data_IF_656563347727
#
_entry.id   IF_656563347727
#
_cell.length_a   1.000
_cell.length_b   1.000
_cell.length_c   1.000
_cell.angle_alpha   90.00
_cell.angle_beta   90.00
_cell.angle_gamma   90.00
#
_symmetry.space_group_name_H-M   'P 1'
#
loop_
_entity.id
_entity.type
_entity.pdbx_description
1 polymer ?
#
# COMPACT_ATOMS: atom_id res chain seq x y z
N UNK A 1 -49.82 12.59 -30.01
CA UNK A 1 -51.33 12.65 -28.79
C UNK A 1 -51.55 11.37 -28.98
N UNK A 2 -52.24 10.45 -27.82
CA UNK A 2 -51.92 11.11 -26.31
C UNK A 2 -51.72 9.83 -25.37
N UNK A 3 -50.92 10.26 -24.41
CA UNK A 3 -50.94 8.98 -23.18
C UNK A 3 -52.02 7.75 -22.69
N UNK A 4 -51.59 7.37 -22.48
CA UNK A 4 -51.66 6.40 -21.32
C UNK A 4 -50.90 5.68 -20.23
N UNK A 5 -50.73 6.47 -19.45
CA UNK A 5 -49.97 5.94 -18.01
C UNK A 5 -50.49 4.91 -17.44
N UNK A 6 -49.99 4.19 -17.68
CA UNK A 6 -51.05 2.42 -15.83
C UNK A 6 -49.83 2.43 -15.33
N UNK A 7 -50.21 3.19 -13.85
CA UNK A 7 -49.32 3.46 -12.86
C UNK A 7 -49.30 1.98 -12.19
N UNK A 8 -48.20 1.35 -11.94
CA UNK A 8 -48.13 -0.35 -12.08
C UNK A 8 -47.80 0.32 -10.50
N UNK A 9 -49.16 0.04 -9.66
CA UNK A 9 -49.25 -0.24 -8.19
C UNK A 9 -47.79 -1.25 -7.63
N UNK A 10 -47.22 -1.07 -6.78
CA UNK A 10 -46.30 -1.47 -6.70
C UNK A 10 -46.60 -2.42 -5.34
N UNK A 11 -46.82 -3.64 -5.35
CA UNK A 11 -47.44 -4.94 -4.94
C UNK A 11 -45.64 -5.33 -4.23
N UNK A 12 -45.81 -5.37 -3.35
CA UNK A 12 -44.70 -6.35 -2.42
C UNK A 12 -44.32 -7.40 -2.30
N UNK A 13 -43.92 -8.24 -3.31
CA UNK A 13 -43.76 -9.78 -3.42
C UNK A 13 -42.54 -10.08 -2.35
N UNK A 14 -43.01 -10.93 -1.75
CA UNK A 14 -41.58 -11.42 -0.50
C UNK A 14 -41.73 -12.65 -1.49
N UNK A 15 -40.45 -13.00 -1.20
CA UNK A 15 -39.44 -14.28 -1.71
C UNK A 15 -39.62 -14.63 -3.25
N UNK A 16 -39.18 -14.24 -4.43
CA UNK A 16 -38.85 -14.30 -5.63
C UNK A 16 -36.70 -13.86 -5.54
N UNK A 17 -36.54 -14.86 -5.73
CA UNK A 17 -34.61 -15.21 -6.29
C UNK A 17 -35.25 -14.39 -7.44
N UNK A 18 -34.55 -13.25 -8.08
CA UNK A 18 -34.37 -12.89 -9.57
C UNK A 18 -32.83 -13.61 -9.73
N UNK A 19 -32.97 -14.17 -11.16
CA UNK A 19 -31.69 -14.48 -11.74
C UNK A 19 -31.62 -13.54 -12.21
N UNK A 20 -30.60 -12.99 -12.24
CA UNK A 20 -30.01 -11.82 -13.17
C UNK A 20 -28.83 -12.89 -13.81
N UNK A 21 -29.10 -12.83 -15.02
CA UNK A 21 -28.20 -13.06 -16.34
C UNK A 21 -27.19 -12.15 -17.11
N UNK A 22 -26.38 -11.56 -16.44
CA UNK A 22 -25.54 -10.68 -17.06
C UNK A 22 -25.18 -9.88 -15.59
N UNK A 23 -24.13 -9.86 -15.40
CA UNK A 23 -23.63 -9.13 -14.67
C UNK A 23 -22.12 -9.96 -13.78
N UNK A 24 -20.84 -9.29 -14.01
CA UNK A 24 -19.49 -9.77 -13.66
C UNK A 24 -20.17 -9.23 -12.07
N UNK A 25 -20.49 -10.10 -11.53
CA UNK A 25 -20.43 -10.57 -9.67
C UNK A 25 -18.70 -10.55 -9.87
N UNK A 26 -17.76 -9.14 -9.61
CA UNK A 26 -16.95 -9.16 -8.54
C UNK A 26 -17.72 -9.29 -7.50
N UNK A 27 -17.57 -10.76 -7.00
CA UNK A 27 -17.19 -10.67 -5.17
C UNK A 27 -16.44 -9.85 -5.19
N UNK A 28 -16.73 -8.95 -3.99
CA UNK A 28 -16.42 -8.48 -3.14
C UNK A 28 -15.56 -9.74 -1.99
N UNK A 29 -13.80 -9.75 -2.40
CA UNK A 29 -13.27 -10.83 -1.92
C UNK A 29 -12.54 -9.55 -0.82
N UNK A 30 -13.75 -9.36 0.17
CA UNK A 30 -13.15 -8.72 1.24
C UNK A 30 -12.40 -9.86 1.97
N UNK A 31 -10.73 -9.42 1.47
CA UNK A 31 -9.19 -9.74 2.05
C UNK A 31 -9.37 -9.23 3.15
N UNK A 32 -9.79 -8.67 3.91
CA UNK A 32 -9.94 -8.10 5.69
C UNK A 32 -9.96 -9.32 6.25
N UNK A 33 -9.14 -9.58 6.41
CA UNK A 33 -8.48 -10.62 7.74
C UNK A 33 -7.40 -11.73 6.72
N UNK A 34 -6.43 -11.34 6.61
CA UNK A 34 -5.31 -12.53 6.67
C UNK A 34 -4.60 -11.84 7.88
N UNK A 35 -4.00 -12.60 8.19
CA UNK A 35 -3.20 -11.81 10.14
C UNK A 35 -2.39 -11.00 10.28
N UNK A 36 -2.10 -9.98 10.26
CA UNK A 36 -1.06 -9.10 10.27
C UNK A 36 -0.65 -8.43 11.78
N UNK A 37 0.15 -9.08 12.22
CA UNK A 37 0.32 -8.58 13.73
C UNK A 37 1.47 -7.27 13.78
N UNK A 38 1.11 -6.29 13.76
CA UNK A 38 1.91 -4.57 13.74
C UNK A 38 2.39 -4.95 15.56
N UNK A 39 3.68 -4.79 15.24
CA UNK A 39 4.22 -4.27 16.84
C UNK A 39 4.80 -3.01 16.41
N UNK A 40 4.39 -1.78 17.38
CA UNK A 40 5.30 -0.42 17.20
C UNK A 40 6.07 -0.18 17.80
N UNK A 41 7.29 0.32 17.86
CA UNK A 41 7.97 1.53 18.56
C UNK A 41 9.04 2.48 17.91
N UNK A 42 8.80 3.07 19.18
CA UNK A 42 8.86 4.93 18.79
C UNK A 42 10.30 5.11 19.49
N UNK A 43 11.07 5.92 17.69
CA UNK A 43 12.78 6.30 18.26
C UNK A 43 12.16 8.08 18.47
N UNK A 44 13.22 8.59 19.27
CA UNK A 44 12.99 9.82 19.36
C UNK A 44 12.84 10.88 18.44
N UNK A 45 13.85 10.57 17.42
CA UNK A 45 14.24 11.00 15.96
C UNK A 45 12.96 11.56 14.97
N UNK A 46 11.64 11.10 15.47
CA UNK A 46 10.28 11.51 14.55
C UNK A 46 10.38 10.13 13.90
N UNK A 47 10.92 9.07 14.02
CA UNK A 47 10.99 7.52 13.02
C UNK A 47 10.11 6.60 13.91
N UNK A 48 9.24 6.12 13.25
CA UNK A 48 8.51 4.86 13.63
C UNK A 48 8.83 3.85 13.35
N UNK A 49 9.39 2.65 14.06
CA UNK A 49 9.62 1.25 13.93
C UNK A 49 8.36 0.10 13.48
N UNK A 50 8.30 -0.25 12.77
CA UNK A 50 7.13 -1.17 12.44
C UNK A 50 7.32 -2.51 12.25
N UNK A 51 7.29 -4.03 13.49
CA UNK A 51 7.85 -4.88 13.39
C UNK A 51 6.50 -5.69 12.73
N UNK A 52 6.28 -6.14 11.81
CA UNK A 52 5.24 -7.02 10.91
C UNK A 52 5.56 -8.49 11.05
N UNK A 53 4.47 -9.56 11.20
CA UNK A 53 4.66 -10.72 11.06
C UNK A 53 3.52 -10.87 10.61
N UNK A 54 4.13 -11.41 9.38
CA UNK A 54 2.92 -11.97 8.46
C UNK A 54 2.06 -13.53 8.89
N UNK A 55 1.26 -13.67 8.89
CA UNK A 55 0.67 -15.08 8.13
C UNK A 55 0.78 -16.06 6.78
N UNK A 56 1.40 -17.19 7.28
CA UNK A 56 1.28 -18.20 6.29
C UNK A 56 0.26 -18.58 5.27
N UNK A 57 -0.60 -17.88 5.65
CA UNK A 57 -1.80 -18.02 4.64
C UNK A 57 -1.62 -17.00 3.19
N UNK A 58 -1.58 -16.01 3.92
CA UNK A 58 -1.41 -14.48 3.57
C UNK A 58 0.24 -14.84 2.10
N UNK A 59 1.57 -15.33 2.80
CA UNK A 59 2.26 -15.65 1.91
C UNK A 59 1.97 -16.88 0.95
N UNK A 60 1.26 -17.18 0.96
CA UNK A 60 0.70 -18.52 0.19
C UNK A 60 0.36 -18.24 -1.12
N UNK A 61 -0.78 -16.97 -1.06
CA UNK A 61 -1.15 -16.71 -1.81
C UNK A 61 -0.20 -15.47 -2.69
N UNK A 62 0.59 -14.99 -2.20
CA UNK A 62 2.01 -14.15 -2.80
C UNK A 62 2.55 -14.84 -3.52
N UNK A 63 2.71 -16.33 -2.68
CA UNK A 63 3.57 -17.28 -3.80
C UNK A 63 3.03 -17.83 -4.61
N UNK A 64 1.74 -18.37 -4.71
CA UNK A 64 1.06 -18.67 -6.28
C UNK A 64 1.24 -17.38 -7.07
N UNK A 65 0.80 -16.41 -7.03
CA UNK A 65 0.35 -15.34 -7.61
C UNK A 65 2.26 -15.05 -8.37
N UNK A 66 3.41 -15.25 -7.49
CA UNK A 66 4.96 -15.43 -7.82
C UNK A 66 4.75 -16.08 -9.06
N UNK A 67 4.41 -17.87 -8.50
CA UNK A 67 4.44 -18.55 -9.71
C UNK A 67 3.95 -18.17 -10.71
N UNK A 68 2.70 -18.01 -10.79
CA UNK A 68 2.41 -17.30 -12.02
C UNK A 68 3.00 -16.38 -13.19
N UNK A 69 3.17 -15.07 -12.22
CA UNK A 69 4.21 -14.02 -12.80
C UNK A 69 5.69 -14.69 -13.29
N UNK A 70 5.90 -15.82 -13.03
CA UNK A 70 7.09 -16.63 -13.46
C UNK A 70 7.14 -17.30 -14.69
N UNK A 71 5.78 -18.06 -14.29
CA UNK A 71 5.47 -19.15 -15.56
C UNK A 71 5.32 -18.60 -16.71
N UNK A 72 4.66 -17.01 -16.75
CA UNK A 72 4.38 -16.41 -17.83
C UNK A 72 5.97 -15.62 -18.33
N UNK A 73 6.96 -15.64 -17.85
CA UNK A 73 8.43 -15.13 -18.47
C UNK A 73 9.17 -16.15 -18.76
N UNK A 74 9.01 -17.62 -18.19
CA UNK A 74 9.88 -18.74 -18.28
C UNK A 74 9.14 -19.68 -18.72
N UNK A 75 9.65 -20.01 -20.44
CA UNK A 75 9.67 -21.39 -21.07
C UNK A 75 9.75 -23.08 -20.35
N UNK A 76 8.66 -24.00 -19.66
CA UNK A 76 9.17 -24.57 -19.62
C UNK A 76 8.73 -25.97 -20.50
N UNK A 77 9.59 -27.01 -20.82
CA UNK A 77 9.26 -27.75 -21.87
C UNK A 77 7.87 -28.28 -21.75
N UNK A 78 6.97 -29.33 -22.79
CA UNK A 78 5.46 -30.05 -22.49
C UNK A 78 4.67 -29.67 -21.75
N UNK A 79 4.64 -27.71 -21.00
CA UNK A 79 3.71 -26.94 -20.77
C UNK A 79 3.46 -25.73 -21.82
N UNK A 80 2.47 -25.66 -22.38
CA UNK A 80 2.06 -24.11 -22.78
C UNK A 80 2.29 -22.72 -21.57
N UNK A 81 3.29 -21.62 -22.18
CA UNK A 81 3.26 -20.32 -21.67
C UNK A 81 2.85 -20.18 -20.42
N UNK A 82 2.32 -20.18 -18.87
CA UNK A 82 1.57 -19.41 -18.11
C UNK A 82 0.61 -20.75 -17.68
N UNK A 83 1.39 -21.76 -18.22
CA UNK A 83 0.05 -22.58 -17.69
C UNK A 83 0.93 -24.24 -17.07
N UNK A 84 2.01 -23.63 -16.98
CA UNK A 84 2.84 -24.77 -15.84
C UNK A 84 2.62 -24.77 -14.41
N UNK A 85 2.59 -26.25 -13.95
CA UNK A 85 1.98 -26.60 -12.20
C UNK A 85 3.09 -25.63 -11.22
N UNK A 86 2.95 -25.27 -10.42
CA UNK A 86 3.99 -25.04 -9.09
C UNK A 86 5.04 -25.79 -8.99
N UNK A 87 4.74 -26.95 -8.71
CA UNK A 87 6.34 -28.00 -7.85
C UNK A 87 6.79 -27.90 -9.17
N UNK A 88 6.59 -27.94 -10.53
CA UNK A 88 7.58 -28.15 -11.49
C UNK A 88 8.26 -26.72 -12.06
N UNK A 89 7.71 -25.88 -12.03
CA UNK A 89 8.03 -24.28 -11.62
C UNK A 89 9.54 -23.89 -10.98
N UNK A 90 9.13 -24.91 -9.59
CA UNK A 90 9.49 -24.50 -8.49
C UNK A 90 11.21 -25.51 -8.66
N UNK A 91 10.80 -26.49 -9.48
CA UNK A 91 12.23 -27.75 -9.36
C UNK A 91 13.02 -26.72 -10.77
N UNK A 92 12.49 -26.08 -11.69
CA UNK A 92 12.66 -25.42 -12.58
C UNK A 92 13.76 -24.31 -12.53
N UNK A 93 13.21 -23.59 -11.87
CA UNK A 93 13.95 -21.96 -11.47
C UNK A 93 14.22 -21.72 -10.50
N UNK A 94 14.14 -23.04 -9.30
CA UNK A 94 14.63 -22.85 -8.42
C UNK A 94 13.53 -21.87 -7.05
N UNK A 95 13.51 -22.88 -5.70
CA UNK A 95 12.94 -22.17 -4.30
C UNK A 95 13.21 -20.83 -4.14
N UNK A 96 14.82 -20.46 -4.75
CA UNK A 96 15.12 -19.08 -4.07
C UNK A 96 14.20 -17.97 -4.61
N UNK A 97 14.27 -18.01 -6.24
CA UNK A 97 13.88 -17.18 -6.84
C UNK A 97 12.44 -16.84 -6.36
N UNK A 98 11.50 -17.98 -6.47
CA UNK A 98 10.43 -17.99 -6.27
C UNK A 98 10.30 -17.19 -5.18
N UNK A 99 10.85 -17.52 -4.20
CA UNK A 99 10.64 -16.69 -2.75
C UNK A 99 10.57 -15.34 -3.08
N UNK A 100 12.21 -14.83 -3.71
CA UNK A 100 12.58 -13.21 -3.69
C UNK A 100 11.02 -12.62 -4.57
N UNK A 101 10.22 -13.51 -5.45
CA UNK A 101 9.50 -13.00 -6.17
C UNK A 101 8.38 -12.70 -5.57
N UNK A 102 7.84 -13.06 -4.84
CA UNK A 102 6.79 -13.76 -3.55
C UNK A 102 6.76 -12.30 -2.46
N UNK A 103 8.45 -12.12 -2.25
CA UNK A 103 8.74 -11.07 -1.13
C UNK A 103 7.97 -9.34 -1.98
N UNK A 104 9.46 -9.73 -3.22
CA UNK A 104 8.71 -8.46 -3.99
C UNK A 104 7.43 -7.04 -4.00
N UNK A 105 6.52 -8.55 -3.97
CA UNK A 105 5.09 -8.36 -4.20
C UNK A 105 4.56 -8.11 -2.53
N UNK A 106 4.56 -8.86 -1.71
CA UNK A 106 4.50 -9.15 0.07
C UNK A 106 5.01 -7.99 0.74
N UNK A 107 5.68 -7.49 0.54
CA UNK A 107 6.79 -6.66 1.19
C UNK A 107 5.68 -5.11 1.29
N UNK A 108 5.82 -4.80 0.07
CA UNK A 108 5.14 -3.52 -0.22
C UNK A 108 3.36 -3.55 -0.11
N UNK A 109 3.02 -4.82 -0.39
CA UNK A 109 1.25 -4.91 0.13
C UNK A 109 1.10 -4.74 2.07
N UNK A 110 2.08 -5.25 2.56
CA UNK A 110 2.57 -5.77 3.97
C UNK A 110 2.43 -4.59 4.87
N UNK A 111 3.45 -3.63 3.82
CA UNK A 111 3.97 -2.40 4.74
C UNK A 111 2.94 -1.22 4.73
N UNK A 112 2.20 -0.84 3.43
CA UNK A 112 0.99 -0.36 3.03
C UNK A 112 -0.16 -0.58 3.89
N UNK A 113 -0.37 -1.88 4.03
CA UNK A 113 -1.70 -2.29 5.10
C UNK A 113 -0.86 -1.87 6.51
N UNK A 114 -0.31 -1.86 7.03
CA UNK A 114 0.22 -1.58 8.69
C UNK A 114 0.41 0.03 8.20
N UNK A 115 0.60 0.51 7.47
CA UNK A 115 0.71 2.10 7.80
C UNK A 115 -0.90 2.54 7.66
N UNK A 116 -1.55 2.25 6.72
CA UNK A 116 -3.07 1.95 7.02
C UNK A 116 -3.45 2.20 7.61
N UNK A 117 -3.79 1.05 8.53
CA UNK A 117 -4.46 0.23 9.81
C UNK A 117 -3.66 1.36 11.06
N UNK A 118 -2.62 2.05 10.96
CA UNK A 118 -2.04 2.84 12.21
C UNK A 118 -2.55 4.80 11.54
N UNK A 119 -2.63 4.82 10.78
CA UNK A 119 -3.67 6.04 9.90
C UNK A 119 -1.86 6.90 9.61
N UNK A 120 -0.75 6.08 10.04
CA UNK A 120 0.20 6.70 9.67
C UNK A 120 0.18 7.85 8.42
N UNK A 121 1.36 9.33 8.24
CA UNK A 121 1.55 10.09 7.18
C UNK A 121 3.14 9.82 7.10
N UNK A 122 3.52 8.78 6.38
CA UNK A 122 5.18 8.97 6.19
C UNK A 122 5.28 9.91 5.11
N UNK A 123 6.57 10.93 5.77
CA UNK A 123 7.30 11.81 4.58
C UNK A 123 7.54 11.42 3.42
N UNK A 124 8.74 10.11 3.54
CA UNK A 124 9.37 9.20 2.53
C UNK A 124 9.06 8.06 2.88
N UNK A 125 9.44 7.06 1.45
CA UNK A 125 9.40 6.11 1.22
C UNK A 125 10.07 5.35 3.13
N UNK A 126 9.23 4.01 3.12
CA UNK A 126 9.75 3.31 4.23
C UNK A 126 11.04 2.46 4.27
N UNK A 127 12.22 2.60 4.85
CA UNK A 127 13.09 1.96 4.62
C UNK A 127 12.64 0.26 5.04
N UNK A 128 12.83 -0.44 4.62
CA UNK A 128 12.22 -2.04 4.36
C UNK A 128 13.59 -2.99 4.72
N UNK A 129 13.55 -3.75 6.10
CA UNK A 129 14.72 -4.66 6.37
C UNK A 129 13.82 -5.94 6.37
N UNK A 130 13.99 -7.33 5.87
CA UNK A 130 13.43 -8.50 5.89
C UNK A 130 14.54 -9.36 6.94
N UNK A 131 14.02 -9.36 7.99
CA UNK A 131 14.78 -10.35 8.97
C UNK A 131 14.81 -11.68 9.07
N UNK A 132 13.45 -12.80 9.01
CA UNK A 132 13.45 -13.51 8.58
C UNK A 132 12.72 -14.41 7.64
N UNK A 133 12.58 -15.27 6.81
CA UNK A 133 12.04 -15.87 5.77
C UNK A 133 11.46 -17.43 5.72
N UNK A 134 11.91 -18.00 6.90
CA UNK A 134 11.77 -19.41 7.44
C UNK A 134 11.40 -19.17 8.40
N UNK A 135 10.82 -19.76 9.69
CA UNK A 135 9.71 -19.94 8.95
C UNK A 135 8.24 -19.32 9.32
N UNK A 136 8.40 -18.26 9.74
CA UNK A 136 7.37 -16.91 9.72
C UNK A 136 8.25 -15.54 9.08
N UNK A 137 7.53 -15.32 8.23
CA UNK A 137 8.06 -13.87 7.45
C UNK A 137 7.90 -12.42 8.27
N UNK A 138 9.24 -12.17 9.12
CA UNK A 138 9.25 -10.82 9.93
C UNK A 138 9.95 -9.61 8.93
N UNK A 139 9.07 -8.39 8.89
CA UNK A 139 9.36 -7.51 8.29
C UNK A 139 9.77 -6.17 9.29
N UNK A 140 11.06 -5.49 8.98
CA UNK A 140 10.79 -4.68 10.12
C UNK A 140 10.90 -3.21 9.09
N UNK A 141 9.86 -2.53 9.05
CA UNK A 141 10.06 -1.47 8.27
C UNK A 141 9.96 -0.16 8.87
N UNK A 142 11.33 0.64 8.74
CA UNK A 142 11.36 2.11 9.37
C UNK A 142 10.49 3.10 8.61
N UNK A 143 9.66 4.02 9.60
CA UNK A 143 8.76 4.92 9.18
C UNK A 143 9.24 6.13 9.46
N UNK A 144 9.67 6.79 8.53
CA UNK A 144 10.31 8.65 8.88
C UNK A 144 8.46 9.24 8.94
N UNK A 145 8.07 10.10 10.58
CA UNK A 145 6.85 10.57 10.22
C UNK A 145 7.45 12.50 10.38
N UNK A 146 6.36 12.90 9.89
CA UNK A 146 6.65 14.26 10.02
C UNK A 146 6.99 14.97 11.25
N UNK A 147 7.84 15.44 11.69
CA UNK A 147 8.05 16.13 12.57
C UNK A 147 7.04 17.05 13.16
N UNK A 148 6.67 17.54 14.66
CA UNK A 148 5.73 18.21 14.86
C UNK A 148 6.12 19.33 15.60
N UNK A 149 6.70 20.48 14.86
CA UNK A 149 6.94 21.71 15.39
C UNK A 149 5.95 22.55 16.11
N UNK A 150 6.17 22.36 17.70
CA UNK A 150 5.59 23.36 18.44
C UNK A 150 6.43 24.65 18.47
N UNK A 151 5.53 25.77 17.50
CA UNK A 151 6.03 27.25 18.05
C UNK A 151 5.97 27.64 19.23
N UNK A 152 6.88 28.09 19.77
CA UNK A 152 6.94 29.03 20.98
C UNK A 152 6.92 30.35 20.67
N UNK A 153 6.48 30.87 21.57
CA UNK A 153 6.57 32.19 21.65
C UNK A 153 7.32 33.40 20.71
N UNK A 154 6.81 33.27 19.49
CA UNK A 154 7.10 34.43 18.62
C UNK A 154 7.47 36.03 18.67
N UNK A 155 6.23 36.17 19.46
CA UNK A 155 6.07 37.37 19.85
C UNK A 155 6.92 38.49 20.40
N UNK A 156 8.03 37.43 20.85
CA UNK A 156 8.84 38.13 21.88
C UNK A 156 9.87 38.90 21.27
N UNK A 157 10.48 38.35 19.90
CA UNK A 157 11.31 38.95 18.98
C UNK A 157 11.34 40.12 18.80
N UNK A 158 11.56 41.39 18.55
CA UNK A 158 11.62 42.32 18.83
C UNK A 158 12.67 42.59 17.30
N UNK A 159 12.80 42.70 16.64
CA UNK A 159 13.71 43.30 15.15
C UNK A 159 13.83 44.58 15.16
N UNK A 160 14.91 45.40 15.34
CA UNK A 160 15.12 47.14 15.20
C UNK A 160 15.59 47.12 13.68
N UNK A 161 15.18 47.19 12.85
CA UNK A 161 15.27 47.56 11.39
C UNK A 161 16.00 49.22 11.27
N UNK A 162 17.50 48.67 10.95
CA UNK A 162 18.59 49.67 11.40
C UNK A 162 17.88 50.30 9.35
N UNK A 163 17.37 51.22 9.05
CA UNK A 163 17.22 51.93 7.98
C UNK A 163 18.50 52.43 7.15
N UNK A 164 19.51 52.21 6.83
CA UNK A 164 20.73 52.69 5.98
C UNK A 164 19.78 53.99 4.90
N UNK A 165 19.87 55.17 5.74
CA UNK A 165 19.46 56.37 4.79
C UNK A 165 20.56 56.47 2.80
N UNK A 166 19.68 55.50 1.83
CA UNK A 166 20.43 55.87 0.96
C UNK A 166 20.38 57.59 0.11
N UNK A 167 21.52 58.21 0.11
CA UNK A 167 21.88 58.92 -0.07
C UNK A 167 21.74 59.23 -1.80
N UNK A 168 20.54 60.30 -2.08
CA UNK A 168 20.26 60.45 -3.51
C UNK A 168 21.04 61.24 -4.11
N UNK A 169 22.03 60.90 -5.19
CA UNK A 169 23.03 61.70 -5.58
C UNK A 169 21.87 62.43 -6.84
N UNK A 170 22.54 64.01 -6.80
CA UNK A 170 21.45 65.02 -7.30
C UNK A 170 22.09 65.61 -8.50
N UNK A 171 21.25 64.54 -9.33
CA UNK A 171 21.43 65.28 -11.25
C UNK A 171 20.98 66.50 -10.83
N UNK A 172 21.94 67.78 -11.28
CA UNK A 172 21.78 68.66 -11.62
C UNK A 172 22.04 69.27 -13.31
N UNK A 173 21.01 69.86 -13.66
CA UNK A 173 21.24 70.49 -14.65
C UNK A 173 20.45 70.47 -16.17
N UNK A 174 19.26 71.21 -16.18
CA UNK A 174 18.86 71.73 -17.35
C UNK A 174 18.62 73.57 -16.97
#
# INVERSE_FOLDING_TARGET
MTRNCYVATARKIPDSRVFCSTGSHLEHCDTKELGLNVSRESSENGEVVLRLEVEQARVGKHMNAAARRVAQRVNIPGFRKGKAPRAILQNYVGKDYLVEEAMESLVPEAVGDAVRDQELSPFAPPRVNVEQTEPSVTIVATVPLQPSVVLSDYKSIRYDDEAEEVEKEADNNY
#
